data_IF_657371984014
#
_entry.id   IF_657371984014
#
_cell.length_a   1.000
_cell.length_b   1.000
_cell.length_c   1.000
_cell.angle_alpha   90.00
_cell.angle_beta   90.00
_cell.angle_gamma   90.00
#
_symmetry.space_group_name_H-M   'P 1'
#
loop_
_entity.id
_entity.type
_entity.pdbx_description
1 polymer ?
#
# COMPACT_ATOMS: atom_id res chain seq x y z
N UNK A 1 1.76 18.08 18.94
CA UNK A 1 2.35 16.55 18.68
C UNK A 1 3.44 16.92 17.87
N UNK A 2 4.77 16.73 18.89
CA UNK A 2 6.08 16.49 18.18
C UNK A 2 7.28 15.65 18.89
N UNK A 3 6.64 14.36 18.22
CA UNK A 3 7.63 13.39 18.79
C UNK A 3 7.19 12.50 17.45
N UNK A 4 8.56 11.95 17.11
CA UNK A 4 8.43 10.80 15.91
C UNK A 4 8.13 9.59 16.34
N UNK A 5 8.25 9.00 17.57
CA UNK A 5 7.27 7.59 17.70
C UNK A 5 6.06 7.90 17.95
N UNK A 6 5.11 7.24 17.44
CA UNK A 6 3.96 7.28 17.52
C UNK A 6 2.93 5.94 18.15
N UNK A 7 3.42 6.06 19.08
CA UNK A 7 3.14 4.59 20.06
C UNK A 7 2.02 4.56 20.26
N UNK A 8 1.38 3.53 20.22
CA UNK A 8 -0.36 2.86 20.09
C UNK A 8 -1.39 3.69 18.97
N UNK A 9 -0.46 4.58 17.96
CA UNK A 9 -1.15 4.44 16.63
C UNK A 9 -1.56 3.66 15.75
N UNK A 10 -2.72 3.76 15.60
CA UNK A 10 -3.24 2.53 14.06
C UNK A 10 -2.74 3.54 13.00
N UNK A 11 -2.55 2.84 11.43
CA UNK A 11 -2.68 3.04 10.08
C UNK A 11 -3.43 2.36 9.25
N UNK A 12 -4.34 3.30 9.09
CA UNK A 12 -5.49 2.21 7.93
C UNK A 12 -4.62 2.93 6.80
N UNK A 13 -4.53 2.30 5.72
CA UNK A 13 -3.88 2.14 4.49
C UNK A 13 -4.91 1.16 3.40
N UNK A 14 -5.56 1.67 2.03
CA UNK A 14 -6.15 1.03 1.76
C UNK A 14 -5.30 -0.34 0.58
N UNK A 15 -4.34 -0.10 0.65
CA UNK A 15 -3.59 -1.29 -0.03
C UNK A 15 -2.18 -1.85 0.99
N UNK A 16 -1.80 -3.01 0.51
CA UNK A 16 -0.70 -3.06 1.74
C UNK A 16 0.23 -2.14 1.09
N UNK A 17 1.67 -2.10 2.59
CA UNK A 17 2.64 -1.03 2.71
C UNK A 17 3.79 -1.91 1.66
N UNK A 18 4.44 -1.18 0.68
CA UNK A 18 5.31 -1.61 0.28
C UNK A 18 6.62 -1.24 0.94
N UNK A 19 8.01 -1.93 0.72
CA UNK A 19 9.04 -2.06 1.43
C UNK A 19 9.69 -0.62 2.46
N UNK A 20 9.47 0.32 1.67
CA UNK A 20 9.48 1.53 2.10
C UNK A 20 8.49 1.94 3.10
N UNK A 21 7.15 2.15 3.13
CA UNK A 21 6.34 2.12 4.17
C UNK A 21 6.78 1.39 4.95
N UNK A 22 6.84 0.00 5.27
CA UNK A 22 6.95 -0.86 5.98
C UNK A 22 8.33 -0.77 7.37
N UNK A 23 9.25 -0.06 6.43
CA UNK A 23 10.24 0.53 7.38
C UNK A 23 9.92 2.10 8.02
N UNK A 24 9.59 2.80 7.34
CA UNK A 24 8.95 3.95 7.82
C UNK A 24 8.13 3.71 9.30
N UNK A 25 6.78 2.41 8.86
CA UNK A 25 5.98 2.12 10.23
C UNK A 25 6.89 1.42 11.46
N UNK A 26 8.38 0.88 11.08
CA UNK A 26 9.25 0.04 12.29
C UNK A 26 9.86 1.68 12.68
N UNK A 27 9.76 2.46 12.39
CA UNK A 27 10.85 3.55 12.25
C UNK A 27 9.96 4.21 13.57
N UNK A 28 8.96 4.65 13.03
CA UNK A 28 7.98 5.52 13.57
C UNK A 28 7.33 4.71 15.07
N UNK A 29 7.56 3.69 15.23
CA UNK A 29 6.98 2.31 16.25
C UNK A 29 5.25 2.74 16.21
N UNK A 30 4.36 2.67 15.72
CA UNK A 30 3.26 2.39 15.92
C UNK A 30 2.28 1.18 15.99
N UNK A 31 1.86 1.16 16.68
CA UNK A 31 1.25 -0.21 17.32
C UNK A 31 0.79 -1.05 16.42
N UNK A 32 0.05 -0.54 15.56
CA UNK A 32 -1.04 -1.70 14.25
C UNK A 32 -1.20 -1.12 13.49
N UNK A 33 -1.43 -1.67 12.45
CA UNK A 33 -1.63 -1.26 10.83
C UNK A 33 -3.06 -2.12 10.28
N UNK A 34 -3.98 -1.45 9.77
CA UNK A 34 -4.97 -1.98 9.16
C UNK A 34 -4.45 -1.72 7.56
N UNK A 35 -5.17 -2.99 6.59
CA UNK A 35 -5.22 -2.98 5.64
C UNK A 35 -5.97 -3.37 5.00
N UNK A 36 -6.65 -2.85 3.78
CA UNK A 36 -7.67 -3.79 2.60
C UNK A 36 -7.16 -4.61 1.73
N UNK A 37 -6.50 -4.03 0.07
CA UNK A 37 -6.24 -4.78 -0.32
C UNK A 37 -5.23 -5.37 -0.28
N UNK A 38 -4.49 -6.72 -0.72
CA UNK A 38 -3.13 -7.24 -0.86
C UNK A 38 -2.25 -7.02 -1.80
N UNK A 39 -0.77 -6.65 -2.22
CA UNK A 39 -0.14 -6.43 -3.40
C UNK A 39 0.84 -7.59 -3.55
N UNK A 40 0.20 -8.12 -4.04
CA UNK A 40 0.59 -9.52 -4.79
C UNK A 40 2.06 -9.41 -5.07
N UNK A 41 2.59 -7.94 -6.00
CA UNK A 41 3.69 -7.45 -6.86
C UNK A 41 4.96 -7.13 -5.47
N UNK A 42 4.58 -6.49 -5.18
CA UNK A 42 5.50 -5.53 -4.00
C UNK A 42 5.02 -5.60 -2.60
N UNK A 43 3.96 -6.03 -2.22
CA UNK A 43 3.69 -6.11 -0.85
C UNK A 43 5.03 -6.06 0.16
N UNK A 44 5.09 -6.20 1.35
CA UNK A 44 6.15 -6.22 2.32
C UNK A 44 5.51 -6.17 3.77
N UNK A 45 4.43 -7.12 3.57
CA UNK A 45 3.08 -7.03 5.03
C UNK A 45 3.36 -8.51 4.65
N UNK A 46 3.16 -9.26 4.02
CA UNK A 46 3.29 -10.84 3.86
C UNK A 46 3.41 -11.71 2.15
N UNK A 47 2.88 -10.54 1.25
CA UNK A 47 2.75 -10.81 -0.32
C UNK A 47 4.07 -11.19 -0.79
N UNK A 48 5.42 -10.60 -1.18
CA UNK A 48 6.47 -10.70 -1.44
C UNK A 48 7.19 -11.03 -0.03
N UNK A 49 7.18 -10.36 0.72
CA UNK A 49 8.29 -10.46 2.16
C UNK A 49 7.17 -9.97 3.29
N UNK A 50 7.39 -10.46 4.14
CA UNK A 50 7.04 -9.69 5.63
C UNK A 50 8.18 -8.63 6.37
N UNK A 51 8.42 -7.59 6.57
CA UNK A 51 10.06 -6.80 6.54
C UNK A 51 9.26 -6.71 7.93
N UNK A 52 7.76 -6.45 8.29
CA UNK A 52 7.21 -6.24 9.49
C UNK A 52 7.60 -7.01 10.85
N UNK A 53 7.33 -8.20 10.45
CA UNK A 53 7.62 -9.15 11.30
C UNK A 53 8.66 -9.76 11.12
N UNK A 54 9.85 -9.26 10.20
CA UNK A 54 11.47 -9.81 10.38
C UNK A 54 11.82 -9.88 11.99
N UNK A 55 12.89 -10.90 11.97
CA UNK A 55 13.05 -11.26 13.74
C UNK A 55 14.08 -10.81 13.75
N UNK A 56 14.94 -9.94 13.07
CA UNK A 56 15.71 -8.93 13.24
C UNK A 56 15.18 -7.52 13.62
N UNK A 57 14.17 -6.82 13.64
CA UNK A 57 13.35 -5.98 14.12
C UNK A 57 13.29 -5.61 15.44
N UNK A 58 13.10 -4.05 15.73
CA UNK A 58 13.54 -4.00 17.08
C UNK A 58 11.90 -3.74 17.52
N UNK A 59 11.32 -3.72 16.35
CA UNK A 59 9.76 -3.20 17.10
C UNK A 59 9.18 -3.87 16.22
N UNK A 60 7.61 -4.69 16.30
CA UNK A 60 6.38 -5.73 15.76
C UNK A 60 5.25 -4.52 15.68
N UNK A 61 4.94 -5.13 14.43
CA UNK A 61 3.67 -3.92 14.24
C UNK A 61 2.77 -5.15 13.92
N UNK A 62 0.87 -5.10 15.02
CA UNK A 62 0.34 -5.63 14.54
C UNK A 62 -0.36 -5.65 13.07
N UNK A 63 -0.41 -6.65 12.59
CA UNK A 63 -1.85 -6.65 11.28
C UNK A 63 -2.87 -6.90 11.60
N UNK A 64 -3.75 -6.25 10.69
CA UNK A 64 -5.00 -6.44 10.20
C UNK A 64 -5.21 -6.30 9.08
N UNK A 65 -5.77 -7.21 8.18
CA UNK A 65 -5.48 -7.17 6.53
C UNK A 65 -7.46 -7.76 6.36
N UNK A 66 -7.32 -7.43 4.89
CA UNK A 66 -8.37 -7.93 4.06
C UNK A 66 -9.90 -6.86 4.77
N UNK A 67 -9.50 -5.73 4.90
CA UNK A 67 -10.72 -4.69 5.49
C UNK A 67 -11.35 -3.74 4.32
N UNK A 68 -12.46 -4.18 3.65
CA UNK A 68 -13.22 -3.69 2.52
C UNK A 68 -11.75 -3.99 1.37
N UNK A 69 -11.25 -5.07 1.61
CA UNK A 69 -10.17 -5.81 0.61
C UNK A 69 -11.11 -5.30 -0.91
N UNK A 70 -12.45 -5.72 -1.22
CA UNK A 70 -13.09 -5.88 -2.59
C UNK A 70 -12.97 -4.71 -3.27
N UNK A 71 -13.32 -3.67 -2.11
CA UNK A 71 -13.82 -2.06 -2.60
C UNK A 71 -12.01 -1.46 -2.63
N UNK A 72 -11.54 -1.71 -2.11
CA UNK A 72 -9.90 -0.86 -2.00
C UNK A 72 -9.26 -1.68 -3.28
N UNK A 73 -9.76 -2.86 -3.83
CA UNK A 73 -8.99 -3.78 -5.39
C UNK A 73 -9.68 -3.28 -6.72
N UNK A 74 -11.32 -2.95 -6.06
CA UNK A 74 -11.96 -2.57 -7.14
C UNK A 74 -11.47 -0.58 -7.70
N UNK A 75 -11.52 0.08 -6.93
CA UNK A 75 -10.65 1.02 -6.97
C UNK A 75 -9.41 1.39 -7.73
N UNK A 76 -8.54 0.72 -7.36
CA UNK A 76 -7.06 0.41 -8.26
C UNK A 76 -7.47 -0.53 -9.22
N UNK A 77 -8.08 -1.56 -9.66
CA UNK A 77 -8.56 -1.87 -10.66
C UNK A 77 -8.98 -1.02 -11.74
N UNK A 78 -10.54 0.15 -11.49
CA UNK A 78 -10.87 1.21 -12.12
C UNK A 78 -9.92 2.03 -12.57
N UNK A 79 -9.10 2.31 -11.73
CA UNK A 79 -8.11 3.21 -11.63
C UNK A 79 -7.15 3.07 -13.23
N UNK A 80 -6.63 2.00 -13.05
CA UNK A 80 -5.55 1.15 -13.86
C UNK A 80 -6.16 1.46 -15.98
N UNK A 81 -7.61 0.91 -15.24
CA UNK A 81 -8.42 0.71 -16.57
C UNK A 81 -8.94 1.79 -17.40
N UNK A 82 -9.10 2.95 -16.47
CA UNK A 82 -9.26 4.43 -16.61
C UNK A 82 -8.15 4.71 -17.68
N UNK A 83 -6.76 5.43 -17.17
CA UNK A 83 -5.43 5.15 -17.21
C UNK A 83 -5.33 4.46 -18.93
N UNK A 84 -5.33 3.55 -19.18
CA UNK A 84 -5.08 2.57 -19.99
C UNK A 84 -5.88 3.30 -21.53
N UNK A 85 -7.95 3.64 -21.03
CA UNK A 85 -8.36 4.34 -21.52
C UNK A 85 -8.06 5.29 -22.33
N UNK A 86 -7.27 6.48 -21.59
CA UNK A 86 -6.96 7.68 -21.96
C UNK A 86 -5.55 7.40 -22.49
N UNK A 87 -4.46 6.54 -22.41
CA UNK A 87 -3.48 6.88 -23.30
C UNK A 87 -3.46 6.22 -24.59
N UNK A 88 -4.63 5.51 -24.92
CA UNK A 88 -5.13 4.51 -26.35
C UNK A 88 -5.63 6.18 -26.66
N UNK A 89 -6.69 6.84 -26.20
CA UNK A 89 -7.10 7.85 -26.58
C UNK A 89 -5.86 8.83 -27.05
N UNK A 90 -4.84 9.22 -26.06
CA UNK A 90 -4.12 10.54 -26.60
C UNK A 90 -3.09 9.83 -28.02
N UNK A 91 -3.10 8.70 -27.63
CA UNK A 91 -2.36 7.91 -29.06
C UNK A 91 -2.78 8.19 -30.31
N UNK A 92 -4.52 7.75 -30.44
CA UNK A 92 -5.64 7.86 -31.56
C UNK A 92 -4.96 9.02 -31.74
N UNK A 93 -5.57 10.76 -31.34
CA UNK A 93 -5.50 11.86 -31.03
C UNK A 93 -4.00 12.24 -32.41
N UNK A 94 -2.84 11.98 -31.47
CA UNK A 94 -1.86 12.29 -31.92
C UNK A 94 -1.42 11.53 -33.28
N UNK A 95 -1.82 10.42 -33.86
CA UNK A 95 -1.78 9.50 -34.98
C UNK A 95 -2.36 10.31 -36.10
N UNK A 96 -3.48 11.18 -35.70
CA UNK A 96 -4.44 11.85 -36.89
C UNK A 96 -4.18 13.37 -37.00
N UNK A 97 -3.31 13.61 -36.58
CA UNK A 97 -2.44 14.98 -36.03
C UNK A 97 -1.15 15.16 -37.51
N UNK A 98 -0.70 13.75 -37.37
CA UNK A 98 0.87 13.78 -38.48
C UNK A 98 -0.49 13.15 -39.90
#
# INVERSE_FOLDING_TARGET
MQNYRLIDATLYVTLEPCVMCAGAMIHSRIGSRVFGAHDAKTGAAGSLMDVLHHPGMNHRVEITEGILADECAALLSDFFRMRRQEIKAQKKAQSSTD
#
